data_IF_097667797514
#
_entry.id   IF_097667797514
#
_cell.length_a   1.000
_cell.length_b   1.000
_cell.length_c   1.000
_cell.angle_alpha   90.00
_cell.angle_beta   90.00
_cell.angle_gamma   90.00
#
_symmetry.space_group_name_H-M   'P 1'
#
loop_
_entity.id
_entity.type
_entity.pdbx_description
1 polymer ?
#
# COMPACT_ATOMS: atom_id res chain seq x y z
N UNK A 1 24.56 -7.21 -24.93
CA UNK A 1 23.19 -7.05 -24.64
C UNK A 1 22.68 -6.33 -22.57
N UNK A 2 23.93 -6.06 -22.10
CA UNK A 2 23.93 -5.15 -20.80
C UNK A 2 23.55 -3.79 -21.47
N UNK A 3 24.25 -3.46 -21.97
CA UNK A 3 24.34 -1.90 -22.86
C UNK A 3 22.77 -1.43 -23.28
N UNK A 4 21.71 -2.57 -23.96
CA UNK A 4 21.32 -2.21 -24.57
C UNK A 4 19.93 -2.46 -23.65
N UNK A 5 20.19 -2.87 -22.59
CA UNK A 5 18.94 -2.97 -21.58
C UNK A 5 18.62 -1.33 -21.04
N UNK A 6 20.36 -1.00 -20.40
CA UNK A 6 20.76 -0.26 -19.62
C UNK A 6 20.23 1.61 -20.66
N UNK A 7 20.11 1.32 -21.74
CA UNK A 7 19.93 2.69 -23.09
C UNK A 7 18.22 2.53 -23.44
N UNK A 8 17.47 1.28 -22.78
CA UNK A 8 16.11 1.02 -22.66
C UNK A 8 15.18 2.67 -22.37
N UNK A 9 13.95 3.45 -22.66
CA UNK A 9 13.80 4.35 -21.97
C UNK A 9 13.16 3.63 -20.63
N UNK A 10 12.64 2.69 -20.92
CA UNK A 10 11.81 1.63 -19.76
C UNK A 10 13.05 1.80 -18.41
N UNK A 11 14.26 1.24 -18.74
CA UNK A 11 15.48 1.00 -17.68
C UNK A 11 15.06 2.37 -17.34
N UNK A 12 15.66 3.54 -17.93
CA UNK A 12 15.50 4.93 -17.64
C UNK A 12 14.55 5.48 -16.26
N UNK A 13 13.08 5.21 -17.20
CA UNK A 13 11.89 5.43 -15.87
C UNK A 13 12.13 5.05 -14.86
N UNK A 14 12.81 3.80 -14.56
CA UNK A 14 12.53 2.88 -13.69
C UNK A 14 13.55 3.47 -12.72
N UNK A 15 15.15 3.21 -13.31
CA UNK A 15 16.54 4.15 -12.42
C UNK A 15 15.72 5.24 -12.34
N UNK A 16 15.07 6.63 -13.01
CA UNK A 16 14.73 7.77 -12.01
C UNK A 16 13.52 7.54 -11.07
N UNK A 17 12.56 7.10 -11.35
CA UNK A 17 11.34 6.55 -10.25
C UNK A 17 12.26 5.85 -8.89
N UNK A 18 13.25 5.33 -8.74
CA UNK A 18 14.23 4.54 -8.01
C UNK A 18 14.51 5.41 -7.00
N UNK A 19 15.41 6.60 -8.18
CA UNK A 19 16.75 7.71 -7.25
C UNK A 19 15.66 8.46 -6.77
N UNK A 20 14.59 9.07 -6.95
CA UNK A 20 13.53 9.95 -7.02
C UNK A 20 13.26 9.44 -5.20
N UNK A 21 12.23 8.37 -5.16
CA UNK A 21 11.85 7.45 -4.08
C UNK A 21 12.80 7.47 -3.14
N UNK A 22 13.68 7.13 -3.27
CA UNK A 22 15.02 6.82 -2.76
C UNK A 22 15.60 8.22 -2.13
N UNK A 23 15.41 9.18 -2.62
CA UNK A 23 15.83 10.27 -2.18
C UNK A 23 14.57 11.30 -1.73
N UNK A 24 13.22 10.81 -1.43
CA UNK A 24 12.60 11.97 -0.96
C UNK A 24 12.43 10.36 0.35
N UNK A 25 12.76 9.87 0.07
CA UNK A 25 12.51 8.62 1.78
C UNK A 25 13.88 9.25 2.51
N UNK A 26 15.05 9.24 1.76
CA UNK A 26 16.04 9.93 2.32
C UNK A 26 15.79 10.75 3.12
N UNK A 27 14.88 12.05 2.50
CA UNK A 27 15.02 13.66 3.09
C UNK A 27 14.05 13.25 3.94
N UNK A 28 12.95 12.69 3.98
CA UNK A 28 12.20 12.59 5.28
C UNK A 28 12.77 11.63 6.81
N UNK A 29 13.52 10.52 6.37
CA UNK A 29 14.36 10.26 7.30
C UNK A 29 15.50 11.59 7.79
N UNK A 30 15.98 12.41 7.22
CA UNK A 30 16.47 13.70 7.96
C UNK A 30 15.92 14.69 8.80
N UNK A 31 14.49 14.72 8.25
CA UNK A 31 13.03 15.56 8.87
C UNK A 31 12.72 14.82 9.99
N UNK A 32 12.22 13.80 9.93
CA UNK A 32 11.70 12.99 11.48
C UNK A 32 13.00 12.87 12.75
N UNK A 33 12.20 12.98 13.41
CA UNK A 33 13.28 12.42 14.78
C UNK A 33 12.83 10.80 14.75
N UNK A 34 13.89 10.27 14.90
CA UNK A 34 14.08 9.12 15.52
C UNK A 34 13.15 8.83 16.56
N UNK A 35 11.94 7.76 16.58
CA UNK A 35 11.35 7.05 18.05
C UNK A 35 12.83 6.33 18.78
N UNK A 36 12.50 6.06 19.97
CA UNK A 36 13.12 5.19 20.80
C UNK A 36 11.79 4.28 20.53
N UNK A 37 12.23 2.83 20.62
CA UNK A 37 11.16 1.84 20.49
C UNK A 37 10.22 2.25 21.91
N UNK A 38 8.97 2.33 20.85
CA UNK A 38 7.74 2.52 21.70
C UNK A 38 7.00 1.06 21.74
N UNK A 39 6.52 0.87 23.12
CA UNK A 39 5.74 -0.66 23.50
C UNK A 39 4.42 -1.03 22.28
N UNK A 40 4.08 -1.97 22.95
CA UNK A 40 3.34 -2.71 22.04
C UNK A 40 4.06 -3.73 21.02
N UNK A 41 3.81 -3.59 19.57
CA UNK A 41 3.69 -4.67 18.27
C UNK A 41 5.22 -4.55 18.55
N UNK A 42 6.21 -3.50 18.76
CA UNK A 42 7.86 -3.20 18.29
C UNK A 42 8.81 -4.23 19.17
N UNK A 43 8.35 -4.59 20.65
CA UNK A 43 8.60 -5.63 21.33
C UNK A 43 8.66 -6.50 21.13
N UNK A 44 7.85 -6.94 20.29
CA UNK A 44 7.75 -8.61 19.99
C UNK A 44 8.84 -8.73 18.32
N UNK A 45 8.30 -7.51 17.34
CA UNK A 45 9.12 -7.55 16.06
C UNK A 45 10.80 -7.08 16.77
N UNK A 46 11.41 -6.54 17.28
CA UNK A 46 12.56 -6.43 17.68
C UNK A 46 13.12 -7.79 18.25
N UNK A 47 12.14 -8.72 19.48
CA UNK A 47 12.53 -9.31 20.04
C UNK A 47 12.32 -10.44 18.86
N UNK A 48 12.17 -11.14 17.81
CA UNK A 48 11.99 -11.71 16.94
C UNK A 48 13.15 -11.50 15.95
N UNK A 49 13.67 -10.11 15.80
CA UNK A 49 14.83 -9.56 14.69
C UNK A 49 16.14 -10.19 15.70
N UNK A 50 16.23 -10.10 17.31
CA UNK A 50 17.40 -10.16 18.03
C UNK A 50 17.49 -11.74 18.15
N UNK A 51 16.66 -12.29 17.59
CA UNK A 51 16.21 -13.99 18.13
C UNK A 51 15.60 -14.33 17.10
N UNK A 52 15.65 -14.71 15.78
CA UNK A 52 14.49 -15.43 15.29
C UNK A 52 13.51 -16.72 15.66
N UNK A 53 14.34 -17.65 16.77
CA UNK A 53 13.98 -18.46 17.61
C UNK A 53 12.82 -18.26 18.73
N UNK A 54 12.74 -17.08 19.20
CA UNK A 54 12.25 -16.37 20.32
C UNK A 54 10.83 -16.65 19.92
N UNK A 55 9.87 -16.79 21.51
CA UNK A 55 9.01 -16.98 21.18
C UNK A 55 8.09 -15.64 21.75
N UNK A 56 7.13 -15.54 20.79
CA UNK A 56 6.16 -14.21 21.10
C UNK A 56 4.96 -14.54 20.76
N UNK A 57 4.03 -13.77 21.25
CA UNK A 57 2.62 -13.66 21.47
C UNK A 57 2.30 -13.71 19.70
N UNK A 58 0.97 -14.83 20.01
CA UNK A 58 0.29 -14.53 18.45
C UNK A 58 -0.68 -13.11 18.78
N UNK A 59 -1.12 -12.54 17.19
CA UNK A 59 -0.14 -12.88 16.24
C UNK A 59 1.36 -12.50 15.56
N UNK A 60 2.09 -11.96 16.80
CA UNK A 60 3.50 -11.21 15.49
C UNK A 60 4.21 -12.34 15.55
N UNK A 61 3.97 -13.90 16.38
CA UNK A 61 5.22 -14.59 15.59
C UNK A 61 4.84 -15.59 14.76
N UNK A 62 3.76 -15.05 13.78
CA UNK A 62 3.66 -15.09 12.20
C UNK A 62 4.19 -14.27 11.14
N UNK A 63 4.47 -13.07 11.92
CA UNK A 63 4.92 -12.14 10.79
C UNK A 63 6.84 -11.46 10.95
N UNK A 64 6.99 -12.66 10.25
CA UNK A 64 9.16 -13.42 10.47
C UNK A 64 9.59 -12.32 9.47
N UNK A 65 9.15 -11.72 8.22
CA UNK A 65 9.89 -11.65 7.27
C UNK A 65 11.01 -10.52 7.67
N UNK A 66 9.96 -9.46 7.76
CA UNK A 66 10.97 -8.03 8.16
C UNK A 66 12.07 -8.54 9.45
N UNK A 67 11.64 -8.74 10.85
CA UNK A 67 12.33 -9.48 11.82
C UNK A 67 13.34 -9.92 11.32
N UNK A 68 13.37 -10.77 10.11
CA UNK A 68 14.20 -12.34 9.86
C UNK A 68 15.56 -11.16 9.17
N UNK A 69 14.80 -10.66 8.22
CA UNK A 69 15.81 -9.53 7.11
C UNK A 69 16.66 -8.79 8.22
N UNK A 70 16.10 -8.31 9.15
CA UNK A 70 16.90 -7.28 10.10
C UNK A 70 17.99 -8.19 10.42
N UNK A 71 17.46 -9.43 10.99
CA UNK A 71 18.58 -10.45 11.76
C UNK A 71 19.44 -10.75 10.70
N UNK A 72 19.34 -11.22 9.75
CA UNK A 72 20.09 -11.42 8.57
C UNK A 72 21.43 -10.65 8.61
N UNK A 73 20.53 -9.26 8.05
CA UNK A 73 21.80 -8.28 7.97
C UNK A 73 22.38 -7.61 8.69
N UNK A 74 22.05 -7.70 9.98
CA UNK A 74 22.54 -6.75 10.91
C UNK A 74 23.14 -8.03 12.51
N UNK A 75 22.52 -9.18 12.34
CA UNK A 75 23.08 -10.09 13.40
C UNK A 75 22.57 -9.12 14.66
N UNK A 76 22.86 -10.40 15.71
CA UNK A 76 22.37 -9.75 17.28
C UNK A 76 22.78 -9.07 17.69
N UNK A 77 23.40 -7.70 17.18
CA UNK A 77 24.30 -6.52 17.61
C UNK A 77 23.78 -5.53 17.09
N UNK A 78 23.22 -5.88 15.57
CA UNK A 78 22.91 -4.58 14.74
C UNK A 78 21.55 -4.77 14.04
N UNK A 79 20.65 -5.60 14.58
CA UNK A 79 18.84 -5.74 13.98
C UNK A 79 18.72 -4.75 14.27
N UNK A 80 18.69 -3.58 15.00
CA UNK A 80 18.13 -2.83 14.68
C UNK A 80 17.84 -1.33 14.06
N UNK A 81 19.77 -1.47 13.44
CA UNK A 81 19.64 -0.31 12.42
C UNK A 81 19.20 -1.00 11.03
N UNK A 82 19.58 -2.81 10.75
CA UNK A 82 19.00 -3.57 10.10
C UNK A 82 17.51 -3.39 9.71
N UNK A 83 16.60 -3.30 10.99
CA UNK A 83 15.56 -3.37 11.02
C UNK A 83 14.47 -1.79 10.35
N UNK A 84 15.60 -0.25 10.21
CA UNK A 84 15.68 0.57 10.11
C UNK A 84 15.12 0.66 8.58
N UNK A 85 16.78 0.25 8.09
CA UNK A 85 17.30 0.26 6.66
C UNK A 85 16.19 -0.61 6.24
N UNK A 86 16.09 -1.75 6.49
CA UNK A 86 14.86 -2.72 5.64
C UNK A 86 13.32 -2.10 5.21
N UNK A 87 12.81 -1.28 6.32
CA UNK A 87 11.96 -0.48 6.28
C UNK A 87 11.67 0.88 5.32
N UNK A 88 13.29 1.85 5.25
CA UNK A 88 13.25 2.57 4.49
C UNK A 88 13.26 2.04 3.23
N UNK A 89 13.76 0.87 2.97
CA UNK A 89 13.78 0.75 1.93
C UNK A 89 12.51 0.15 1.59
N UNK A 90 11.75 -0.51 1.89
CA UNK A 90 10.09 -0.76 1.85
C UNK A 90 9.18 0.47 1.39
N UNK A 91 9.39 1.20 2.03
CA UNK A 91 8.45 2.53 2.30
C UNK A 91 9.33 2.98 0.96
N UNK A 92 10.41 3.10 0.29
CA UNK A 92 10.40 4.09 -1.01
C UNK A 92 10.58 2.88 -2.38
N UNK A 93 10.40 1.56 -1.72
CA UNK A 93 9.86 0.25 -2.73
C UNK A 93 8.54 0.53 -3.23
N UNK A 94 7.34 0.93 -1.99
CA UNK A 94 6.58 0.98 -2.40
C UNK A 94 5.95 2.26 -2.97
N UNK A 95 6.90 3.53 -2.76
CA UNK A 95 6.90 4.60 -3.55
C UNK A 95 6.88 4.71 -5.17
N UNK A 96 7.87 3.46 -5.32
CA UNK A 96 8.27 3.22 -7.02
C UNK A 96 7.29 2.21 -7.54
N UNK A 97 6.47 1.55 -6.60
CA UNK A 97 5.31 0.44 -6.70
C UNK A 97 4.41 1.80 -7.21
N UNK A 98 4.08 2.37 -6.39
CA UNK A 98 2.70 3.38 -6.94
C UNK A 98 3.04 4.39 -7.90
N UNK A 99 4.08 4.78 -8.65
CA UNK A 99 4.89 4.87 -9.63
C UNK A 99 4.34 3.89 -10.97
N UNK A 100 4.68 3.00 -10.79
CA UNK A 100 4.84 2.02 -12.09
C UNK A 100 3.37 1.39 -12.10
N UNK A 101 2.46 1.43 -11.21
CA UNK A 101 1.27 1.32 -11.29
C UNK A 101 0.18 2.12 -11.82
N UNK A 102 1.05 3.74 -11.34
CA UNK A 102 0.31 4.53 -11.72
C UNK A 102 0.46 4.59 -13.65
N UNK A 103 1.50 4.48 -14.06
CA UNK A 103 2.23 4.24 -15.28
C UNK A 103 1.37 3.29 -16.07
N UNK A 104 0.95 1.69 -15.12
CA UNK A 104 0.37 0.76 -15.76
C UNK A 104 -1.44 1.06 -15.93
N UNK A 105 -1.56 1.97 -15.48
CA UNK A 105 -2.80 2.47 -15.47
C UNK A 105 -3.13 3.46 -16.41
N UNK A 106 -2.14 3.75 -17.49
CA UNK A 106 -2.22 5.13 -17.88
C UNK A 106 -2.20 6.66 -17.69
N UNK A 107 -1.67 6.54 -16.72
CA UNK A 107 -1.03 7.95 -16.30
C UNK A 107 0.11 8.35 -16.89
N UNK A 108 0.16 9.72 -17.16
CA UNK A 108 1.43 10.49 -17.23
C UNK A 108 2.51 10.27 -16.43
N UNK A 109 3.88 10.53 -17.04
CA UNK A 109 5.20 11.26 -16.30
C UNK A 109 4.81 11.42 -14.83
N UNK A 110 4.25 12.89 -14.92
CA UNK A 110 3.87 13.75 -13.88
C UNK A 110 3.03 13.17 -13.12
N UNK A 111 1.91 12.37 -13.43
CA UNK A 111 0.57 12.17 -12.96
C UNK A 111 1.35 10.63 -11.70
N UNK A 112 2.26 9.63 -12.10
CA UNK A 112 3.14 8.94 -11.77
C UNK A 112 3.89 9.37 -10.50
N UNK A 113 4.50 10.34 -10.56
CA UNK A 113 5.98 11.38 -10.06
C UNK A 113 4.69 11.88 -8.75
N UNK A 114 3.74 12.39 -8.94
CA UNK A 114 2.65 13.21 -7.71
C UNK A 114 2.11 11.54 -7.41
N UNK A 115 1.68 10.72 -7.45
CA UNK A 115 1.64 9.47 -6.47
C UNK A 115 2.44 9.21 -6.13
N UNK A 116 3.86 8.77 -6.76
CA UNK A 116 5.13 8.66 -5.46
C UNK A 116 5.09 9.31 -4.70
N UNK A 117 5.01 10.66 -4.75
CA UNK A 117 5.42 11.29 -4.18
C UNK A 117 4.42 11.94 -2.72
N UNK A 118 2.99 11.71 -3.44
CA UNK A 118 2.13 11.91 -2.58
C UNK A 118 2.12 10.74 -1.18
N UNK A 119 2.05 9.49 -2.04
CA UNK A 119 2.19 8.41 -1.01
C UNK A 119 3.79 8.13 -0.20
N UNK A 120 4.73 8.92 -0.91
CA UNK A 120 5.77 9.00 0.45
C UNK A 120 5.57 9.78 1.10
N UNK A 121 4.89 10.77 1.56
CA UNK A 121 4.49 12.18 2.09
C UNK A 121 2.93 12.19 2.85
N UNK A 122 2.70 10.67 2.80
CA UNK A 122 1.28 10.62 3.75
C UNK A 122 1.43 10.32 5.41
N UNK A 123 0.58 10.96 5.88
CA UNK A 123 1.14 10.79 7.59
C UNK A 123 1.44 9.47 8.51
N UNK A 124 0.16 8.72 7.32
CA UNK A 124 0.49 7.14 7.94
C UNK A 124 1.95 6.26 7.03
N UNK A 125 2.81 6.85 6.46
CA UNK A 125 4.36 6.05 5.74
C UNK A 125 4.87 6.88 6.59
N UNK A 126 5.32 8.52 6.80
CA UNK A 126 5.64 8.73 7.61
C UNK A 126 5.82 8.62 9.07
N UNK A 127 4.43 8.12 9.47
CA UNK A 127 4.88 7.30 10.69
C UNK A 127 5.68 6.35 10.77
N UNK A 128 5.55 5.36 9.81
CA UNK A 128 6.20 4.28 9.67
C UNK A 128 7.99 4.32 9.39
N UNK A 129 8.49 5.32 8.86
CA UNK A 129 9.73 5.84 8.73
C UNK A 129 10.22 6.59 10.45
N UNK A 130 9.21 7.18 11.10
CA UNK A 130 9.21 7.60 12.35
C UNK A 130 9.64 6.49 13.72
N UNK A 131 8.61 5.62 13.43
CA UNK A 131 8.64 3.63 14.09
C UNK A 131 8.92 2.77 12.99
N UNK A 132 10.55 2.49 12.78
CA UNK A 132 10.67 1.74 11.82
C UNK A 132 10.89 0.45 12.34
N UNK A 133 10.16 -0.18 13.61
CA UNK A 133 10.55 -1.12 14.22
C UNK A 133 9.21 -2.27 13.69
N UNK A 134 7.83 -1.70 13.02
CA UNK A 134 6.74 -2.45 12.74
C UNK A 134 7.03 -2.95 11.35
N UNK A 135 6.18 -4.24 11.29
CA UNK A 135 6.69 -4.89 9.60
C UNK A 135 5.97 -4.00 8.60
N UNK A 136 3.92 -3.22 8.99
CA UNK A 136 3.67 -2.50 7.71
C UNK A 136 4.44 -2.29 6.69
N UNK A 137 5.49 -1.41 6.89
CA UNK A 137 6.18 -0.92 5.25
C UNK A 137 6.46 -2.02 4.18
N UNK A 138 6.89 -3.24 4.92
CA UNK A 138 7.00 -4.01 3.96
C UNK A 138 6.18 -5.24 3.54
N UNK A 139 4.91 -5.11 4.08
CA UNK A 139 3.41 -5.75 3.61
C UNK A 139 3.02 -4.78 2.92
N UNK A 140 3.15 -3.22 2.88
CA UNK A 140 2.32 -2.55 2.07
C UNK A 140 3.23 -2.43 0.69
N UNK A 141 4.71 -2.38 0.56
CA UNK A 141 5.41 -2.77 -0.47
C UNK A 141 5.25 -4.03 -1.13
N UNK A 142 5.13 -5.17 -0.67
CA UNK A 142 4.64 -6.22 -1.26
C UNK A 142 3.32 -6.54 -2.27
N UNK A 143 2.30 -5.91 -1.06
CA UNK A 143 1.65 -6.11 -1.86
C UNK A 143 1.37 -5.11 -3.27
N UNK A 144 1.87 -3.90 -3.15
CA UNK A 144 1.70 -2.68 -4.31
C UNK A 144 2.38 -3.66 -5.66
N UNK A 145 3.54 -4.47 -4.85
CA UNK A 145 4.36 -4.96 -6.22
C UNK A 145 3.64 -6.20 -6.54
N UNK A 146 2.48 -6.81 -5.60
CA UNK A 146 1.83 -8.43 -5.89
C UNK A 146 0.79 -7.33 -7.21
N UNK A 147 0.69 -6.22 -7.10
CA UNK A 147 -0.92 -5.94 -7.66
C UNK A 147 -0.28 -5.42 -8.89
N UNK A 148 1.09 -4.66 -9.05
CA UNK A 148 1.92 -4.75 -10.32
C UNK A 148 1.87 -5.79 -10.69
N UNK A 149 2.84 -6.91 -10.51
CA UNK A 149 3.07 -8.34 -10.79
C UNK A 149 2.10 -8.50 -11.79
N UNK A 150 0.77 -8.72 -10.55
CA UNK A 150 -0.33 -8.90 -11.38
C UNK A 150 -1.41 -8.72 -12.95
N UNK A 151 -0.93 -7.13 -12.79
CA UNK A 151 -1.45 -6.39 -14.02
C UNK A 151 -0.05 -6.65 -15.19
N UNK A 152 1.06 -6.82 -14.83
CA UNK A 152 1.85 -6.94 -15.72
C UNK A 152 1.92 -8.33 -16.33
N UNK A 153 1.16 -9.04 -15.54
CA UNK A 153 1.21 -10.30 -16.10
C UNK A 153 2.10 -11.40 -16.02
N UNK A 154 2.93 -11.04 -14.93
CA UNK A 154 4.11 -11.22 -14.07
C UNK A 154 3.84 -12.73 -13.57
N UNK A 155 3.41 -13.45 -13.86
CA UNK A 155 2.38 -15.16 -13.11
C UNK A 155 3.82 -15.45 -12.60
N UNK A 156 4.75 -15.80 -13.03
CA UNK A 156 5.85 -16.19 -12.18
C UNK A 156 6.82 -15.89 -11.10
N UNK A 157 6.61 -14.08 -11.23
CA UNK A 157 6.89 -13.42 -9.97
C UNK A 157 5.91 -13.63 -8.65
N UNK A 158 4.61 -13.37 -9.33
CA UNK A 158 3.51 -13.22 -8.46
C UNK A 158 3.24 -14.17 -7.01
N UNK A 159 3.69 -15.80 -7.36
CA UNK A 159 3.26 -16.57 -6.29
C UNK A 159 4.54 -16.26 -5.11
N UNK A 160 5.93 -15.83 -5.44
CA UNK A 160 6.47 -15.56 -4.90
C UNK A 160 6.50 -14.59 -3.43
N UNK A 161 6.15 -13.19 -4.30
CA UNK A 161 5.38 -11.61 -4.04
C UNK A 161 4.22 -12.05 -2.75
N UNK A 162 3.63 -13.11 -3.47
CA UNK A 162 2.67 -13.86 -2.50
C UNK A 162 3.24 -14.55 -0.82
N UNK A 163 4.04 -15.40 -1.19
CA UNK A 163 4.68 -16.27 0.19
C UNK A 163 5.50 -15.02 0.91
N UNK A 164 6.22 -14.16 0.14
CA UNK A 164 7.24 -12.85 1.16
C UNK A 164 5.89 -11.88 1.73
N UNK A 165 4.72 -11.73 1.04
CA UNK A 165 3.65 -10.94 1.86
C UNK A 165 3.03 -11.60 2.85
N UNK A 166 2.93 -12.80 2.66
CA UNK A 166 2.36 -14.13 3.68
C UNK A 166 2.93 -13.66 5.26
N UNK A 167 4.84 -14.29 4.49
CA UNK A 167 5.74 -14.25 5.48
C UNK A 167 5.92 -13.12 6.32
N UNK A 168 5.49 -11.51 5.31
CA UNK A 168 5.74 -10.03 6.57
C UNK A 168 4.12 -9.63 7.06
N UNK A 169 2.75 -10.38 6.48
CA UNK A 169 1.56 -10.30 7.45
C UNK A 169 0.67 -10.80 6.92
N UNK A 170 -0.18 -11.45 7.26
CA UNK A 170 -1.26 -12.67 7.26
C UNK A 170 -2.35 -12.08 6.17
N UNK A 171 -1.91 -11.11 5.44
CA UNK A 171 -3.23 -10.55 4.47
C UNK A 171 -3.24 -11.73 2.92
N UNK A 172 -2.44 -12.89 2.56
CA UNK A 172 -2.47 -13.51 1.50
C UNK A 172 -4.14 -13.66 0.92
N UNK A 173 -4.47 -14.09 1.74
CA UNK A 173 -6.35 -14.66 1.56
C UNK A 173 -7.07 -13.20 1.06
N UNK A 174 -6.54 -11.63 1.67
CA UNK A 174 -7.31 -10.80 0.29
C UNK A 174 -7.11 -10.35 -0.61
N UNK A 175 -5.90 -11.08 -1.06
CA UNK A 175 -5.58 -11.03 -2.40
C UNK A 175 -6.12 -11.87 -3.83
N UNK A 176 -7.04 -12.92 -2.79
CA UNK A 176 -8.05 -13.66 -3.79
C UNK A 176 -8.85 -13.17 -5.11
N UNK A 177 -9.95 -12.48 -4.32
CA UNK A 177 -10.14 -11.96 -5.24
C UNK A 177 -9.71 -10.37 -5.96
N UNK A 178 -9.18 -9.64 -5.76
CA UNK A 178 -8.37 -8.55 -6.11
C UNK A 178 -7.76 -9.64 -7.92
N UNK A 179 -6.88 -10.23 -7.40
CA UNK A 179 -6.43 -11.20 -8.57
C UNK A 179 -7.35 -12.19 -9.56
N UNK A 180 -8.33 -12.58 -8.56
CA UNK A 180 -9.49 -13.54 -9.57
C UNK A 180 -9.95 -12.27 -10.55
N UNK A 181 -10.43 -10.82 -9.99
CA UNK A 181 -10.68 -10.15 -10.79
C UNK A 181 -9.75 -9.47 -12.19
N UNK A 182 -8.50 -9.74 -11.91
CA UNK A 182 -7.11 -9.20 -12.58
C UNK A 182 -7.21 -10.38 -13.95
N UNK A 183 -7.58 -11.55 -13.49
CA UNK A 183 -7.66 -12.55 -14.54
C UNK A 183 -8.47 -12.74 -15.16
N UNK A 184 -9.79 -12.88 -14.94
CA UNK A 184 -11.03 -13.60 -15.47
C UNK A 184 -11.37 -12.68 -16.88
N UNK A 185 -12.10 -12.97 -17.94
CA UNK A 185 -12.36 -12.55 -18.54
C UNK A 185 -14.12 -12.49 -18.84
N UNK A 186 -14.27 -13.53 -17.93
CA UNK A 186 -16.12 -13.72 -17.64
C UNK A 186 -16.49 -13.31 -16.38
N UNK A 187 -18.01 -13.12 -16.14
CA UNK A 187 -18.45 -13.10 -14.64
C UNK A 187 -18.00 -14.18 -14.25
N UNK A 188 -17.81 -15.50 -14.32
CA UNK A 188 -17.56 -16.69 -13.88
C UNK A 188 -16.79 -17.22 -14.70
N UNK A 189 -15.63 -17.34 -14.48
CA UNK A 189 -14.31 -17.62 -15.40
C UNK A 189 -13.38 -19.18 -14.21
N UNK A 190 -13.51 -20.18 -14.80
CA UNK A 190 -12.99 -21.50 -13.84
C UNK A 190 -11.41 -21.41 -14.42
N UNK A 191 -11.18 -21.00 -15.87
CA UNK A 191 -9.80 -21.37 -15.56
C UNK A 191 -9.26 -19.86 -14.85
N UNK A 192 -9.72 -18.43 -15.23
CA UNK A 192 -9.14 -17.31 -13.94
C UNK A 192 -9.30 -18.08 -12.41
N UNK A 193 -10.24 -18.54 -12.32
CA UNK A 193 -10.39 -19.42 -10.51
C UNK A 193 -8.94 -20.25 -10.40
N UNK A 194 -8.83 -21.02 -11.10
CA UNK A 194 -7.86 -22.43 -11.24
C UNK A 194 -6.33 -20.94 -10.94
N UNK A 195 -6.26 -20.74 -11.65
CA UNK A 195 -4.68 -19.35 -12.30
C UNK A 195 -5.02 -18.75 -10.91
N UNK A 196 -5.77 -18.29 -10.66
CA UNK A 196 -5.75 -17.11 -8.95
C UNK A 196 -5.54 -18.46 -8.05
N UNK A 197 -6.23 -19.47 -7.89
CA UNK A 197 -5.96 -20.29 -6.70
C UNK A 197 -4.34 -21.26 -6.96
N UNK A 198 -3.62 -21.33 -7.85
CA UNK A 198 -2.19 -21.56 -8.26
C UNK A 198 -1.49 -20.66 -7.62
N UNK A 199 -1.77 -19.11 -7.68
CA UNK A 199 -1.25 -18.50 -7.36
C UNK A 199 -1.12 -17.58 -6.06
N UNK A 200 -1.96 -18.27 -4.96
CA UNK A 200 -2.43 -18.01 -3.84
C UNK A 200 -1.77 -19.02 -3.10
N UNK A 201 -2.02 -20.36 -3.51
CA UNK A 201 -1.93 -21.49 -2.66
C UNK A 201 -0.41 -21.56 -1.80
N UNK A 202 0.78 -21.53 -2.55
CA UNK A 202 2.35 -21.03 -2.25
C UNK A 202 1.91 -20.09 -1.07
N UNK A 203 0.68 -18.55 -1.18
CA UNK A 203 1.32 -18.03 0.13
C UNK A 203 0.30 -18.65 1.18
N UNK A 204 -0.33 -19.40 1.14
CA UNK A 204 -1.46 -19.80 2.26
C UNK A 204 -0.74 -20.99 2.76
N UNK A 205 0.23 -21.88 2.13
CA UNK A 205 0.57 -23.20 2.69
C UNK A 205 1.88 -21.92 3.70
N UNK A 206 2.51 -21.27 3.45
CA UNK A 206 3.40 -20.35 4.26
C UNK A 206 3.24 -19.97 5.16
N UNK A 207 1.93 -19.02 4.93
CA UNK A 207 1.30 -18.73 6.48
C UNK A 207 0.61 -20.21 7.12
N UNK A 208 0.15 -21.21 6.81
CA UNK A 208 0.21 -22.38 8.03
C UNK A 208 1.04 -23.10 8.47
N UNK A 209 2.25 -23.11 7.29
CA UNK A 209 3.61 -23.81 7.83
C UNK A 209 3.83 -22.78 8.86
N UNK A 210 3.89 -21.60 8.93
CA UNK A 210 4.37 -20.48 9.79
C UNK A 210 3.42 -20.60 11.08
N UNK A 211 2.07 -21.08 10.98
CA UNK A 211 0.75 -21.23 11.92
C UNK A 211 0.75 -22.74 13.00
N UNK A 212 1.86 -23.23 12.15
CA UNK A 212 1.73 -24.52 12.40
C UNK A 212 2.83 -24.77 13.85
N UNK A 213 3.48 -23.41 14.04
CA UNK A 213 5.09 -23.81 15.05
C UNK A 213 3.82 -23.55 16.39
N UNK A 214 4.67 -23.65 17.42
CA UNK A 214 3.78 -23.59 18.90
C UNK A 214 3.81 -22.17 19.35
N UNK A 215 2.61 -21.46 19.80
CA UNK A 215 2.65 -20.03 20.07
C UNK A 215 2.34 -20.06 21.54
N UNK A 216 3.01 -18.94 22.08
CA UNK A 216 1.75 -18.27 23.53
C UNK A 216 0.73 -17.59 22.91
N UNK A 217 0.28 -17.19 23.93
CA UNK A 217 -1.43 -16.42 24.01
C UNK A 217 -2.48 -16.95 23.21
N UNK A 218 -3.14 -16.21 22.35
CA UNK A 218 -3.96 -16.52 21.22
C UNK A 218 -4.11 -17.84 20.69
N UNK A 219 -4.67 -18.87 21.44
CA UNK A 219 -4.39 -20.53 21.01
C UNK A 219 -5.12 -20.93 19.77
N UNK A 220 -6.57 -20.17 18.97
CA UNK A 220 -6.71 -19.94 17.94
C UNK A 220 -6.75 -19.09 16.99
N UNK A 221 -7.05 -19.77 15.57
CA UNK A 221 -7.34 -18.11 14.88
C UNK A 221 -8.93 -17.61 15.29
N UNK A 222 -9.90 -18.60 15.45
CA UNK A 222 -11.10 -17.98 15.60
C UNK A 222 -10.94 -17.26 17.01
N UNK A 223 -10.26 -17.60 17.94
CA UNK A 223 -10.08 -16.31 19.14
C UNK A 223 -9.66 -15.05 18.84
N UNK A 224 -8.44 -15.72 18.12
CA UNK A 224 -8.32 -13.92 18.08
C UNK A 224 -9.06 -13.01 17.02
N UNK A 225 -9.97 -13.82 15.63
CA UNK A 225 -11.17 -13.22 15.07
C UNK A 225 -12.24 -12.27 16.40
N UNK A 226 -13.00 -13.37 17.34
CA UNK A 226 -13.25 -13.06 18.27
C UNK A 226 -12.87 -11.86 19.24
N UNK A 227 -11.35 -11.55 19.28
CA UNK A 227 -11.37 -10.87 20.11
C UNK A 227 -10.56 -9.27 19.27
N UNK A 228 -10.21 -9.63 18.10
CA UNK A 228 -10.64 -8.52 16.95
C UNK A 228 -11.96 -7.95 17.02
N UNK A 229 -13.03 -8.86 16.61
CA UNK A 229 -14.47 -8.18 16.71
C UNK A 229 -14.59 -7.54 18.31
N UNK A 230 -14.18 -7.87 18.96
CA UNK A 230 -14.25 -7.26 20.54
C UNK A 230 -13.90 -5.86 20.77
N UNK A 231 -12.68 -6.28 19.97
CA UNK A 231 -11.80 -4.53 19.83
C UNK A 231 -12.29 -3.37 19.26
N UNK A 232 -13.30 -4.11 17.96
CA UNK A 232 -13.41 -3.07 17.19
C UNK A 232 -14.96 -2.57 17.96
N UNK A 233 -15.87 -3.51 18.61
CA UNK A 233 -17.16 -2.82 19.40
C UNK A 233 -16.73 -2.32 20.34
N UNK A 234 -15.52 -1.83 21.33
CA UNK A 234 -15.18 -1.28 22.39
C UNK A 234 -14.30 -0.35 21.81
N UNK A 235 -13.88 -0.07 20.52
CA UNK A 235 -13.23 1.22 20.04
C UNK A 235 -14.70 1.96 19.42
N UNK A 236 -15.57 1.65 18.91
CA UNK A 236 -16.72 1.91 18.49
C UNK A 236 -17.93 2.35 19.29
N UNK A 237 -17.64 1.77 21.02
CA UNK A 237 -18.37 2.28 21.99
C UNK A 237 -17.69 3.44 22.63
N UNK A 238 -15.84 3.49 22.48
CA UNK A 238 -15.95 4.39 23.63
C UNK A 238 -15.67 5.49 22.57
N UNK A 239 -15.01 5.55 21.24
CA UNK A 239 -15.30 6.74 19.87
C UNK A 239 -16.39 7.11 19.19
N UNK A 240 -17.00 6.03 19.33
CA UNK A 240 -18.49 6.74 18.50
C UNK A 240 -17.76 6.32 17.03
N UNK A 241 -18.81 5.43 16.28
CA UNK A 241 -18.82 5.17 14.62
C UNK A 241 -18.51 6.63 13.79
N UNK A 242 -18.15 7.63 14.07
CA UNK A 242 -18.03 8.70 13.26
C UNK A 242 -16.60 8.94 13.56
N UNK A 243 -16.36 9.38 14.90
CA UNK A 243 -14.84 9.45 14.92
C UNK A 243 -13.92 8.40 14.59
N UNK A 244 -14.20 7.26 14.82
CA UNK A 244 -13.39 6.30 14.86
C UNK A 244 -12.98 5.61 13.21
N UNK A 245 -14.01 6.31 12.33
CA UNK A 245 -13.80 6.51 11.00
C UNK A 245 -13.40 7.97 10.44
N UNK A 246 -13.78 8.79 11.10
CA UNK A 246 -12.66 10.05 10.53
C UNK A 246 -11.38 10.18 11.24
N UNK A 247 -10.91 9.18 12.07
CA UNK A 247 -9.51 8.56 12.35
C UNK A 247 -9.07 7.98 11.22
N UNK A 248 -9.76 7.15 11.26
CA UNK A 248 -9.42 6.34 9.61
C UNK A 248 -9.09 6.67 8.72
N UNK A 249 -9.87 7.38 8.09
CA UNK A 249 -9.39 8.24 6.67
C UNK A 249 -8.65 9.02 6.87
N UNK A 250 -8.41 10.32 7.77
CA UNK A 250 -7.59 11.09 8.06
C UNK A 250 -6.41 10.81 8.42
N UNK A 251 -5.98 9.44 9.46
CA UNK A 251 -4.74 9.46 9.60
C UNK A 251 -3.86 8.45 8.26
N UNK A 252 -4.80 8.20 7.16
CA UNK A 252 -4.48 7.07 6.13
C UNK A 252 -4.21 7.61 5.27
N UNK A 253 -4.83 7.57 4.00
CA UNK A 253 -5.08 8.42 2.80
C UNK A 253 -5.28 10.07 2.81
N UNK A 254 -6.31 10.55 4.17
CA UNK A 254 -6.26 12.07 3.84
C UNK A 254 -7.42 11.62 2.39
N UNK A 255 -6.88 13.15 2.19
CA UNK A 255 -7.66 13.74 1.29
C UNK A 255 -7.38 12.70 -0.28
N UNK A 256 -6.45 11.88 -0.49
CA UNK A 256 -6.08 10.61 -1.47
C UNK A 256 -7.80 9.47 -1.49
N UNK A 257 -8.09 9.66 -0.07
CA UNK A 257 -9.83 8.76 -0.04
C UNK A 257 -10.47 9.85 -1.32
N UNK A 258 -10.99 11.07 -1.64
CA UNK A 258 -11.79 11.64 -2.47
C UNK A 258 -10.98 11.83 -3.90
N UNK A 259 -10.03 12.12 -4.13
CA UNK A 259 -9.23 11.86 -5.44
C UNK A 259 -9.22 10.30 -5.67
N UNK A 260 -9.22 8.92 -5.43
CA UNK A 260 -9.02 8.35 -5.63
C UNK A 260 -10.59 7.35 -6.04
N UNK A 261 -11.23 7.73 -5.11
CA UNK A 261 -12.31 7.40 -5.48
C UNK A 261 -13.00 8.25 -6.35
N UNK A 262 -13.12 9.52 -6.86
CA UNK A 262 -13.43 10.19 -7.45
C UNK A 262 -12.71 9.44 -8.91
N UNK A 263 -11.47 9.21 -8.52
CA UNK A 263 -10.56 8.51 -10.17
C UNK A 263 -11.58 7.19 -9.95
N UNK A 264 -11.99 6.32 -9.45
CA UNK A 264 -11.96 4.93 -9.39
C UNK A 264 -11.96 4.36 -10.54
N UNK A 265 -12.65 4.99 -11.46
CA UNK A 265 -12.74 4.24 -13.21
C UNK A 265 -11.43 4.24 -13.47
N UNK A 266 -10.66 4.87 -13.13
CA UNK A 266 -8.91 5.07 -13.52
C UNK A 266 -8.12 3.59 -12.89
N UNK A 267 -8.68 2.99 -11.69
CA UNK A 267 -8.15 1.83 -10.93
C UNK A 267 -8.88 0.46 -12.13
N UNK A 268 -9.68 0.84 -12.61
CA UNK A 268 -10.08 -0.46 -13.27
C UNK A 268 -10.33 -1.66 -12.40
N UNK A 269 -9.70 -2.64 -12.78
CA UNK A 269 -9.49 -4.17 -11.87
C UNK A 269 -8.83 -4.29 -10.61
N UNK A 270 -7.99 -3.17 -10.26
CA UNK A 270 -8.00 -2.78 -9.05
C UNK A 270 -8.61 -2.06 -7.90
N UNK A 271 -9.87 -1.67 -8.05
CA UNK A 271 -10.80 -1.35 -7.77
C UNK A 271 -11.34 -2.09 -6.19
N UNK A 272 -11.10 -3.71 -6.82
CA UNK A 272 -11.99 -4.68 -6.15
C UNK A 272 -10.81 -4.80 -4.80
N UNK A 273 -9.66 -4.61 -4.87
CA UNK A 273 -8.72 -4.28 -3.73
C UNK A 273 -9.47 -3.60 -2.32
N UNK A 274 -10.22 -2.87 -2.71
CA UNK A 274 -10.95 -2.24 -1.21
C UNK A 274 -11.51 -3.13 -0.72
N UNK A 275 -12.30 -3.97 -1.57
CA UNK A 275 -13.36 -4.97 -0.88
C UNK A 275 -12.66 -5.47 0.48
N UNK A 276 -11.45 -6.32 0.68
CA UNK A 276 -10.67 -6.78 2.04
C UNK A 276 -10.17 -5.66 2.28
N UNK A 277 -10.31 -4.41 2.16
CA UNK A 277 -9.25 -3.33 2.63
C UNK A 277 -10.30 -3.25 3.64
N UNK A 278 -11.57 -3.03 3.02
CA UNK A 278 -12.67 -2.46 4.10
C UNK A 278 -13.34 -3.14 5.16
N UNK A 279 -13.46 -4.96 4.32
CA UNK A 279 -13.59 -5.98 5.55
C UNK A 279 -12.61 -5.98 6.52
N UNK A 280 -11.80 -5.79 6.64
CA UNK A 280 -10.71 -5.20 7.62
C UNK A 280 -10.87 -4.56 9.02
N UNK A 281 -12.01 -3.64 8.73
CA UNK A 281 -12.76 -2.80 9.58
C UNK A 281 -13.53 -3.47 10.52
N UNK A 282 -14.25 -4.52 9.82
CA UNK A 282 -15.27 -5.66 10.40
C UNK A 282 -14.14 -6.65 11.86
N UNK A 283 -12.97 -6.79 11.44
CA UNK A 283 -12.60 -8.10 12.29
C UNK A 283 -10.73 -7.31 13.03
N UNK A 284 -10.90 -5.89 12.75
CA UNK A 284 -9.67 -5.30 13.63
C UNK A 284 -9.75 -4.14 13.94
N UNK A 285 -9.21 -3.58 14.78
CA UNK A 285 -8.97 -2.33 15.45
C UNK A 285 -8.34 -1.19 14.73
N UNK A 286 -7.31 -1.53 14.34
CA UNK A 286 -6.21 -0.35 13.38
C UNK A 286 -6.29 0.02 12.35
N UNK A 287 -7.51 0.95 11.92
CA UNK A 287 -8.26 0.91 10.95
C UNK A 287 -7.68 1.72 9.85
N UNK A 288 -6.52 3.08 10.88
CA UNK A 288 -5.87 3.58 10.12
C UNK A 288 -4.70 2.81 9.32
N UNK A 289 -3.98 2.24 10.07
CA UNK A 289 -3.01 1.14 9.51
C UNK A 289 -4.10 0.49 8.08
N UNK A 290 -5.21 -0.09 8.61
CA UNK A 290 -5.74 -1.00 7.26
C UNK A 290 -5.87 -0.36 6.45
N UNK A 291 -6.56 0.54 6.45
CA UNK A 291 -6.79 2.12 5.18
C UNK A 291 -5.49 1.92 4.25
N UNK A 292 -4.46 2.37 4.95
CA UNK A 292 -3.18 2.18 3.74
C UNK A 292 -3.04 1.27 3.13
N UNK A 293 -3.78 -0.05 3.28
CA UNK A 293 -3.12 -0.98 2.23
C UNK A 293 -4.59 -1.05 0.94
N UNK A 294 -5.25 0.29 0.98
CA UNK A 294 -5.91 0.82 -0.26
C UNK A 294 -5.27 1.03 -0.94
N UNK A 295 -3.95 2.13 -0.67
CA UNK A 295 -2.83 3.16 -1.55
C UNK A 295 -2.42 2.09 -3.03
N UNK A 296 -2.27 0.91 -3.23
CA UNK A 296 -2.17 0.73 -4.80
C UNK A 296 -3.29 1.03 -5.40
N UNK A 297 -4.27 0.79 -4.92
CA UNK A 297 -5.48 1.18 -5.93
C UNK A 297 -6.02 3.06 -5.87
N UNK A 298 -6.27 3.35 -4.93
CA UNK A 298 -6.94 4.77 -4.81
C UNK A 298 -5.61 5.85 -4.90
N UNK A 299 -4.36 6.19 -4.65
CA UNK A 299 -2.91 6.76 -5.04
C UNK A 299 -2.68 6.57 -6.36
N UNK A 300 -2.75 5.57 -7.53
CA UNK A 300 -2.31 6.08 -8.69
C UNK A 300 -3.45 6.43 -9.19
N UNK A 301 -5.08 5.93 -8.84
CA UNK A 301 -6.42 6.37 -9.39
C UNK A 301 -6.37 7.89 -9.20
N UNK A 302 -6.23 8.34 -8.04
CA UNK A 302 -6.26 9.66 -7.66
C UNK A 302 -5.68 10.37 -8.68
N UNK A 303 -3.93 10.14 -8.55
CA UNK A 303 -3.11 10.94 -9.39
C UNK A 303 -3.59 11.08 -10.42
N UNK A 304 -3.99 10.08 -11.44
CA UNK A 304 -4.45 10.27 -12.66
C UNK A 304 -5.70 10.86 -12.95
N UNK A 305 -6.40 11.17 -11.98
CA UNK A 305 -7.67 12.11 -12.38
C UNK A 305 -7.42 13.46 -12.35
N UNK A 306 -6.83 13.70 -10.81
CA UNK A 306 -6.04 15.12 -10.70
C UNK A 306 -5.76 15.89 -11.74
N UNK A 307 -4.55 14.62 -12.24
CA UNK A 307 -3.69 15.35 -13.51
C UNK A 307 -5.03 15.54 -14.38
N UNK A 308 -5.52 14.59 -15.29
CA UNK A 308 -6.27 15.12 -16.10
C UNK A 308 -7.24 15.91 -15.81
N UNK A 309 -7.95 16.69 -14.43
CA UNK A 309 -8.54 17.83 -13.79
C UNK A 309 -8.44 19.10 -14.49
N UNK A 310 -9.73 20.01 -14.87
CA UNK A 310 -9.19 21.06 -15.05
C UNK A 310 -8.66 22.19 -14.14
N UNK A 311 -9.06 21.70 -12.92
CA UNK A 311 -8.32 22.22 -12.11
C UNK A 311 -6.72 21.79 -10.87
N UNK A 312 -6.47 21.25 -11.94
CA UNK A 312 -4.99 20.19 -11.37
C UNK A 312 -4.27 21.12 -10.59
N UNK A 313 -3.98 22.59 -10.51
CA UNK A 313 -3.14 23.15 -10.04
C UNK A 313 -3.48 23.48 -8.37
N UNK A 314 -4.64 23.76 -8.42
CA UNK A 314 -5.48 23.44 -7.05
C UNK A 314 -5.38 22.66 -5.93
N UNK A 315 -5.61 21.27 -6.85
CA UNK A 315 -5.71 20.06 -6.31
C UNK A 315 -4.22 19.75 -6.07
N UNK A 316 -3.45 20.13 -6.63
CA UNK A 316 -1.57 19.59 -6.65
C UNK A 316 -1.77 20.35 -5.14
N UNK A 317 -1.80 21.98 -5.33
CA UNK A 317 -1.29 22.79 -3.59
C UNK A 317 -2.21 22.16 -2.32
N UNK A 318 -3.92 21.61 -2.69
CA UNK A 318 -4.27 20.54 -1.30
C UNK A 318 -2.96 19.39 -1.67
N UNK A 319 -2.78 18.39 -2.09
CA UNK A 319 -2.26 17.57 -2.13
C UNK A 319 -0.77 17.82 -1.27
N UNK A 320 -0.26 19.33 -1.47
CA UNK A 320 0.66 19.77 -0.96
C UNK A 320 0.70 19.96 0.37
N UNK A 321 -0.22 20.54 0.89
CA UNK A 321 -0.85 20.83 1.93
C UNK A 321 -1.38 20.10 3.12
N UNK A 322 -1.58 19.02 2.15
CA UNK A 322 -1.97 17.57 3.00
C UNK A 322 -0.62 16.67 3.27
N UNK A 323 0.44 17.17 2.37
CA UNK A 323 1.93 16.24 2.50
C UNK A 323 2.75 17.36 3.48
N UNK A 324 2.64 18.29 3.51
CA UNK A 324 3.05 19.24 4.95
C UNK A 324 2.48 19.21 6.50
N UNK A 325 1.18 18.75 6.67
CA UNK A 325 1.01 18.67 7.74
C UNK A 325 1.60 17.90 9.17
N UNK A 326 2.16 16.72 8.13
CA UNK A 326 3.45 16.27 9.54
C UNK A 326 3.72 17.52 10.19
N UNK A 327 4.24 18.28 9.96
CA UNK A 327 4.87 19.49 10.56
C UNK A 327 4.17 20.33 11.81
N UNK A 328 2.89 20.07 11.27
CA UNK A 328 2.06 20.40 12.48
C UNK A 328 2.03 19.60 14.02
N UNK A 329 2.04 18.22 13.35
CA UNK A 329 1.94 16.89 14.58
C UNK A 329 3.69 17.17 14.97
N UNK A 330 4.48 17.58 14.13
CA UNK A 330 5.80 17.68 14.89
C UNK A 330 6.12 19.03 16.18
N UNK A 331 5.56 19.64 15.70
CA UNK A 331 5.50 20.99 16.21
C UNK A 331 4.84 21.07 17.62
N UNK A 332 3.73 20.43 17.71
CA UNK A 332 3.12 20.35 18.46
C UNK A 332 2.98 19.09 19.47
N UNK A 333 3.44 17.93 18.87
CA UNK A 333 3.78 16.82 19.70
C UNK A 333 4.88 15.95 19.42
N UNK A 334 5.58 16.83 19.09
CA UNK A 334 7.48 16.19 18.60
C UNK A 334 7.67 14.87 17.65
N UNK A 335 6.17 14.33 17.29
CA UNK A 335 5.78 13.22 17.20
C UNK A 335 4.54 12.96 15.78
N UNK A 336 4.80 11.59 14.73
CA UNK A 336 3.76 11.60 14.65
C UNK A 336 3.05 10.23 15.25
N UNK A 337 1.93 10.39 15.03
CA UNK A 337 1.18 9.02 15.63
C UNK A 337 -0.33 8.89 14.38
N UNK A 338 -0.48 7.54 14.54
CA UNK A 338 -1.46 6.95 13.96
C UNK A 338 -2.49 6.54 14.72
N UNK A 339 -3.50 5.74 14.13
CA UNK A 339 -5.09 5.90 15.29
C UNK A 339 -5.08 7.03 16.67
N UNK A 340 -4.94 8.05 16.13
CA UNK A 340 -5.30 8.82 17.54
C UNK A 340 -5.43 10.15 16.48
N UNK A 341 -6.42 10.92 17.13
CA UNK A 341 -6.85 12.57 16.63
C UNK A 341 -5.21 13.17 17.15
N UNK A 342 -5.22 14.18 16.37
CA UNK A 342 -4.29 15.14 15.80
C UNK A 342 -4.52 16.19 15.31
N UNK A 343 -4.11 17.11 15.49
CA UNK A 343 -4.48 18.50 14.59
C UNK A 343 -4.14 18.28 13.12
N UNK A 344 -3.23 17.32 13.02
CA UNK A 344 -3.00 17.25 11.19
C UNK A 344 -4.40 16.09 11.09
N UNK A 345 -5.32 15.28 11.36
CA UNK A 345 -5.99 14.94 11.42
C UNK A 345 -7.59 15.31 11.30
N UNK A 346 -7.18 16.49 12.01
CA UNK A 346 -8.77 17.32 11.87
C UNK A 346 -8.59 18.35 10.23
N UNK A 347 -7.26 18.35 10.12
CA UNK A 347 -6.81 19.46 9.00
C UNK A 347 -7.23 18.50 7.75
N UNK A 348 -7.08 17.34 7.99
CA UNK A 348 -6.82 16.13 7.34
C UNK A 348 -8.36 15.64 6.69
N UNK A 349 -9.16 15.80 7.30
CA UNK A 349 -10.45 15.81 7.76
C UNK A 349 -11.23 17.16 6.83
N UNK A 350 -10.64 18.08 7.31
CA UNK A 350 -11.72 19.41 6.46
C UNK A 350 -10.79 19.96 5.22
N UNK A 351 -9.62 19.15 4.73
CA UNK A 351 -9.43 18.96 3.08
C UNK A 351 -10.14 18.09 2.60
N UNK A 352 -10.59 16.83 2.59
CA UNK A 352 -11.44 15.91 2.19
C UNK A 352 -12.62 16.82 1.34
N UNK A 353 -13.66 17.19 2.54
CA UNK A 353 -14.93 17.91 1.53
C UNK A 353 -14.27 19.05 0.78
N UNK A 354 -13.67 20.04 1.18
CA UNK A 354 -12.63 21.32 0.33
C UNK A 354 -12.31 20.43 -0.93
N UNK A 355 -11.30 19.26 -0.92
CA UNK A 355 -11.27 18.50 -2.39
C UNK A 355 -12.46 18.36 -3.01
N UNK A 356 -12.97 17.57 -2.44
CA UNK A 356 -14.63 17.05 -3.07
C UNK A 356 -15.46 18.57 -4.14
N UNK A 357 -15.09 19.48 -3.17
CA UNK A 357 -15.68 20.46 -3.55
C UNK A 357 -14.79 21.24 -4.91
N UNK A 358 -13.77 21.00 -4.97
CA UNK A 358 -13.39 21.67 -5.99
C UNK A 358 -13.52 20.77 -7.49
N UNK A 359 -13.37 19.41 -7.04
CA UNK A 359 -13.62 17.84 -7.58
C UNK A 359 -14.80 18.09 -8.30
N UNK A 360 -16.15 18.56 -7.89
CA UNK A 360 -17.44 18.40 -8.51
C UNK A 360 -18.14 19.99 -8.47
N UNK A 361 -17.17 20.67 -8.49
CA UNK A 361 -17.27 22.04 -8.91
C UNK A 361 -17.30 22.24 -10.59
N UNK A 362 -18.54 22.76 -10.52
CA UNK A 362 -18.35 22.51 -12.08
C UNK A 362 -17.48 23.87 -13.29
N UNK A 363 -16.78 22.98 -14.00
CA UNK A 363 -15.91 23.50 -14.73
C UNK A 363 -15.83 23.58 -16.31
N UNK A 364 -16.18 25.09 -16.46
CA UNK A 364 -16.60 26.20 -17.96
C UNK A 364 -15.59 25.45 -18.83
N UNK A 365 -14.26 24.97 -18.32
CA UNK A 365 -13.08 24.49 -19.29
C UNK A 365 -12.70 23.44 -19.46
N UNK A 366 -12.79 23.16 -21.02
CA UNK A 366 -12.18 21.64 -21.61
C UNK A 366 -11.33 21.16 -20.72
N UNK A 367 -11.15 19.74 -20.42
CA UNK A 367 -10.24 18.60 -20.02
C UNK A 367 -9.33 19.07 -21.26
N UNK A 368 -8.10 18.60 -20.36
CA UNK A 368 -6.64 18.96 -21.05
C UNK A 368 -7.18 17.71 -22.12
N UNK A 369 -6.48 18.23 -23.40
CA UNK A 369 -6.25 16.52 -24.05
C UNK A 369 -5.28 15.73 -23.67
N UNK A 370 -5.63 14.44 -23.62
CA UNK A 370 -4.33 13.47 -23.06
C UNK A 370 -3.38 13.61 -24.55
N UNK A 371 -2.40 13.74 -23.88
CA UNK A 371 -0.76 13.71 -24.73
C UNK A 371 -0.78 12.45 -25.80
N UNK A 372 -1.27 12.69 -26.83
CA UNK A 372 -0.84 11.15 -27.62
C UNK A 372 0.64 10.79 -27.54
N UNK A 373 0.77 9.51 -27.25
CA UNK A 373 1.91 8.95 -27.03
C UNK A 373 3.29 8.52 -25.92
N UNK A 374 2.17 9.16 -25.16
CA UNK A 374 3.21 8.65 -23.50
C UNK A 374 2.97 7.91 -22.64
N UNK A 375 1.85 6.80 -23.08
CA UNK A 375 1.33 5.59 -22.56
C UNK A 375 3.16 4.58 -22.39
N UNK A 376 2.92 3.74 -20.78
CA UNK A 376 3.59 2.35 -21.12
C UNK A 376 2.66 1.56 -22.36
N UNK A 377 3.28 0.88 -23.15
CA UNK A 377 2.24 0.03 -24.32
C UNK A 377 0.92 -0.73 -22.91
N UNK A 378 -0.01 -0.42 -23.48
CA UNK A 378 -1.21 -1.21 -23.22
C UNK A 378 -1.12 -2.66 -23.25
N UNK A 379 -1.45 -3.36 -22.05
CA UNK A 379 -1.15 -4.68 -21.78
C UNK A 379 -1.67 -5.31 -23.10
N UNK A 380 -1.46 -6.12 -23.96
CA UNK A 380 -2.29 -6.13 -25.22
C UNK A 380 -3.52 -7.16 -24.72
N UNK A 381 -4.87 -6.54 -25.41
CA UNK A 381 -5.75 -7.16 -24.62
C UNK A 381 -5.67 -8.42 -24.98
N UNK A 382 -5.46 -9.90 -24.25
CA UNK A 382 -5.49 -11.44 -24.95
C UNK A 382 -6.59 -11.24 -25.95
N UNK A 383 -5.80 -11.52 -26.78
CA UNK A 383 -6.43 -11.91 -28.26
C UNK A 383 -7.47 -12.57 -28.21
N UNK A 384 -9.00 -12.47 -28.02
CA UNK A 384 -9.87 -13.32 -27.95
C UNK A 384 -9.88 -14.22 -28.95
N UNK A 385 -9.35 -15.40 -29.07
CA UNK A 385 -8.88 -16.51 -30.02
C UNK A 385 -10.01 -16.42 -31.40
N UNK A 386 -11.19 -16.15 -31.18
CA UNK A 386 -12.38 -16.06 -32.19
C UNK A 386 -11.92 -14.66 -33.05
N UNK A 387 -10.92 -14.25 -32.73
CA UNK A 387 -10.72 -13.18 -34.19
C UNK A 387 -9.24 -14.38 -35.09
N UNK A 388 -8.71 -15.00 -34.59
CA UNK A 388 -8.21 -16.26 -35.35
C UNK A 388 -8.89 -16.96 -36.51
N UNK A 389 -10.39 -17.09 -36.11
CA UNK A 389 -10.66 -18.11 -36.58
C UNK A 389 -12.32 -17.95 -37.71
N UNK A 390 -11.69 -16.40 -38.54
CA UNK A 390 -12.72 -15.51 -39.34
C UNK A 390 -11.72 -15.26 -40.37
N UNK A 391 -10.43 -15.95 -40.48
CA UNK A 391 -9.88 -15.65 -41.61
C UNK A 391 -10.00 -16.84 -42.66
N UNK A 392 -10.77 -16.69 -43.86
CA UNK A 392 -10.83 -18.04 -45.05
C UNK A 392 -9.41 -17.96 -45.27
N UNK A 393 -9.21 -19.05 -45.75
CA UNK A 393 -7.55 -19.47 -46.17
C UNK A 393 -8.31 -19.72 -47.28
#
# INVERSE_FOLDING_TARGET
MIFAILRSPAFREIALAVGAASALTAAWLLILPHAATSGGDTIHYLALAENPRAQVHTPYTYRMLTPLLAHELGGPERYREAFRLVNALAVAASGVAAHLLTRRLGGTRGAAYLAMAGLLSLPGFLFYLHQPYLIDPAAMALLAWSMLAALAGWTAVLPLLLVAAALARETVISFALPIYMIFRTRWIDVPAAARTALVIVPGVLATTAVQAKPTHGWPTQELLVRAGVRIVGMKLEQQGVVDALGIAVGTSLGIWWALGLYGFRHAGRLGWLMIPVLLQFVVGGDWGRFCLYAFPALVPAGAIALWRHPRRAVLIGLVVVQSLLIFLDLSIDGRPKINQYQPSTYVSLALIPLTLLVLLWPSRRRAPRPEAGQGLPAVPRPSTGAERAAEPR
#
